data_IF_369288911498
#
_entry.id   IF_369288911498
#
_cell.length_a   1.000
_cell.length_b   1.000
_cell.length_c   1.000
_cell.angle_alpha   90.00
_cell.angle_beta   90.00
_cell.angle_gamma   90.00
#
_symmetry.space_group_name_H-M   'P 1'
#
loop_
_entity.id
_entity.type
_entity.pdbx_description
1 polymer ?
#
# COMPACT_ATOMS: atom_id res chain seq x y z
N UNK A 1 8.98 1.47 14.36
CA UNK A 1 9.68 2.58 13.24
C UNK A 1 9.00 3.76 13.27
N UNK A 2 9.38 4.51 13.05
CA UNK A 2 8.55 6.17 12.23
C UNK A 2 9.18 6.19 10.74
N UNK A 3 8.00 6.32 10.01
CA UNK A 3 7.90 6.80 8.00
C UNK A 3 8.02 8.05 8.37
N UNK A 4 9.09 8.78 7.67
CA UNK A 4 9.23 9.89 7.39
C UNK A 4 9.58 9.86 5.99
N UNK A 5 9.09 10.47 5.16
CA UNK A 5 9.34 10.25 3.14
C UNK A 5 9.11 11.85 3.07
N UNK A 6 10.51 11.77 2.16
CA UNK A 6 10.22 13.06 1.62
C UNK A 6 10.26 12.66 -0.30
N UNK A 7 9.37 13.37 -1.08
CA UNK A 7 9.50 12.69 -2.55
C UNK A 7 10.28 13.29 -3.56
N UNK A 8 10.34 13.32 -4.86
CA UNK A 8 11.84 13.45 -5.63
C UNK A 8 11.06 15.22 -5.37
N UNK A 9 11.87 15.81 -6.25
CA UNK A 9 12.02 17.47 -6.23
C UNK A 9 11.02 17.52 -7.53
N UNK A 10 10.86 16.64 -8.63
CA UNK A 10 10.20 16.74 -9.76
C UNK A 10 8.50 16.11 -9.62
N UNK A 11 8.33 15.46 -8.77
CA UNK A 11 7.17 14.96 -8.10
C UNK A 11 6.23 15.87 -6.68
N UNK A 12 7.36 17.11 -6.81
CA UNK A 12 6.53 18.02 -5.62
C UNK A 12 5.54 18.96 -6.76
N UNK A 13 6.13 19.36 -7.68
CA UNK A 13 4.53 19.82 -9.11
C UNK A 13 3.77 19.05 -9.42
N UNK A 14 4.18 17.81 -9.20
CA UNK A 14 2.96 16.74 -9.64
C UNK A 14 1.89 16.54 -9.00
N UNK A 15 2.08 16.43 -7.67
CA UNK A 15 1.56 15.76 -6.31
C UNK A 15 0.55 17.16 -6.57
N UNK A 16 0.60 18.59 -6.43
CA UNK A 16 0.17 19.36 -6.27
C UNK A 16 -0.29 19.25 -7.62
N UNK A 17 -0.44 19.21 -8.66
CA UNK A 17 -1.41 19.31 -10.49
C UNK A 17 -2.05 17.83 -10.28
N UNK A 18 -1.60 16.97 -9.86
CA UNK A 18 -2.86 15.38 -9.53
C UNK A 18 -3.89 15.93 -8.59
N UNK A 19 -3.90 16.78 -7.06
CA UNK A 19 -4.63 16.81 -6.19
C UNK A 19 -5.34 17.96 -6.79
N UNK A 20 -5.54 18.70 -7.56
CA UNK A 20 -6.35 19.36 -8.34
C UNK A 20 -7.46 19.10 -9.31
N UNK A 21 -6.87 18.12 -9.62
CA UNK A 21 -7.79 17.00 -10.50
C UNK A 21 -8.70 16.14 -10.23
N UNK A 22 -8.66 15.85 -8.48
CA UNK A 22 -9.41 15.13 -7.67
C UNK A 22 -10.58 16.14 -7.32
N UNK A 23 -12.04 15.99 -7.33
CA UNK A 23 -13.19 16.42 -7.02
C UNK A 23 -13.07 16.94 -5.23
N UNK A 24 -13.63 17.98 -4.84
CA UNK A 24 -13.75 18.16 -3.35
C UNK A 24 -12.59 18.76 -2.62
N UNK A 25 -11.66 19.41 -2.97
CA UNK A 25 -10.66 19.49 -2.33
C UNK A 25 -9.96 18.61 -1.56
N UNK A 26 -9.35 17.68 -2.15
CA UNK A 26 -8.90 16.86 -1.44
C UNK A 26 -7.17 17.06 -0.99
N UNK A 27 -6.59 16.46 -0.05
CA UNK A 27 -5.31 16.71 0.44
C UNK A 27 -4.48 15.68 -0.24
N UNK A 28 -3.28 16.06 -0.58
CA UNK A 28 -2.11 16.15 -1.52
C UNK A 28 -1.47 14.45 -0.60
N UNK A 29 -1.44 14.24 0.51
CA UNK A 29 -1.47 12.84 0.84
C UNK A 29 -2.47 12.20 0.87
N UNK A 30 -3.69 12.06 0.42
CA UNK A 30 -4.82 11.51 -0.07
C UNK A 30 -3.92 10.72 -1.83
N UNK A 31 -3.65 11.61 -2.89
CA UNK A 31 -2.88 10.91 -3.99
C UNK A 31 -1.68 10.19 -3.55
N UNK A 32 -0.81 10.75 -2.64
CA UNK A 32 1.14 10.10 -2.32
C UNK A 32 -0.01 8.31 -2.10
N UNK A 33 -1.05 8.19 -1.12
CA UNK A 33 -1.71 7.04 -0.85
C UNK A 33 -2.39 6.18 -2.34
N UNK A 34 -2.71 6.92 -2.86
CA UNK A 34 -3.34 6.52 -4.44
C UNK A 34 -2.12 5.93 -5.09
N UNK A 35 -0.78 6.85 -5.70
CA UNK A 35 0.63 6.61 -5.84
C UNK A 35 1.30 5.68 -5.45
N UNK A 36 1.24 5.16 -4.15
CA UNK A 36 1.64 4.68 -3.57
C UNK A 36 1.00 2.82 -3.82
N UNK A 37 -0.64 2.84 -4.20
CA UNK A 37 -1.05 1.69 -4.03
C UNK A 37 -1.11 1.56 -5.53
N UNK A 38 -1.35 1.99 -6.73
CA UNK A 38 -0.97 2.12 -7.59
C UNK A 38 0.17 1.67 -8.27
N UNK A 39 1.25 2.15 -7.50
CA UNK A 39 2.86 1.51 -7.89
C UNK A 39 2.66 0.24 -7.32
N UNK A 40 2.39 -0.31 -5.90
CA UNK A 40 2.14 -1.82 -5.77
C UNK A 40 1.29 -2.46 -6.54
N UNK A 41 0.48 -1.98 -7.29
CA UNK A 41 -0.67 -2.83 -8.31
C UNK A 41 -0.14 -3.06 -9.03
N UNK A 42 1.06 -2.32 -9.90
CA UNK A 42 1.72 -2.67 -10.96
C UNK A 42 2.36 -4.13 -11.16
N UNK A 43 2.98 -4.37 -9.89
CA UNK A 43 3.84 -5.40 -9.87
C UNK A 43 5.50 -4.95 -9.74
N UNK A 44 5.66 -4.04 -9.96
CA UNK A 44 7.03 -2.96 -9.72
C UNK A 44 7.64 -3.49 -8.65
N UNK A 45 8.78 -4.09 -8.91
CA UNK A 45 9.86 -4.31 -7.35
C UNK A 45 11.24 -3.54 -7.92
N UNK A 46 11.22 -2.65 -6.61
CA UNK A 46 12.82 -1.88 -6.43
C UNK A 46 13.98 -2.69 -5.70
N UNK A 47 15.37 -2.59 -6.23
CA UNK A 47 15.95 -3.19 -5.36
C UNK A 47 16.95 -2.19 -4.84
N UNK A 48 17.82 -2.74 -4.75
CA UNK A 48 18.90 -1.80 -3.43
C UNK A 48 19.46 -0.60 -3.93
N UNK A 49 20.04 -1.02 -5.51
CA UNK A 49 20.60 -0.33 -6.41
C UNK A 49 19.99 1.06 -7.26
N UNK A 50 18.45 1.08 -7.03
CA UNK A 50 17.22 1.37 -7.30
C UNK A 50 16.93 2.50 -6.50
N UNK A 51 17.57 2.68 -5.09
CA UNK A 51 17.01 3.49 -3.77
C UNK A 51 17.73 5.06 -4.09
N UNK A 52 18.73 5.40 -4.98
CA UNK A 52 18.63 7.03 -5.25
C UNK A 52 18.47 6.71 -6.39
N UNK A 53 17.48 6.35 -7.49
CA UNK A 53 16.75 6.64 -8.67
C UNK A 53 15.59 8.16 -8.08
N UNK A 54 15.63 8.56 -7.05
CA UNK A 54 14.37 9.70 -7.02
C UNK A 54 15.29 10.34 -5.82
N UNK A 55 15.68 11.75 -5.73
CA UNK A 55 15.92 12.72 -4.66
C UNK A 55 15.23 12.90 -3.87
N UNK A 56 15.47 13.69 -3.04
CA UNK A 56 14.11 13.75 -1.50
C UNK A 56 14.15 15.35 -1.82
N UNK A 57 14.18 15.84 -2.30
CA UNK A 57 14.34 17.38 -2.38
C UNK A 57 12.81 17.70 -2.78
N UNK A 58 11.54 17.17 -2.77
CA UNK A 58 10.05 17.60 -2.71
C UNK A 58 9.28 17.68 -1.49
N UNK A 59 8.26 17.01 -1.64
CA UNK A 59 7.13 17.06 -0.39
C UNK A 59 7.60 16.04 0.49
N UNK A 60 7.51 16.63 1.70
CA UNK A 60 7.61 16.20 2.80
C UNK A 60 6.19 15.36 3.52
N UNK A 61 6.29 13.83 3.86
CA UNK A 61 5.52 13.26 4.46
C UNK A 61 5.99 12.32 5.69
N UNK A 62 5.20 12.87 6.86
CA UNK A 62 5.31 12.55 7.91
C UNK A 62 4.26 11.23 8.54
N UNK A 63 4.41 10.15 9.01
CA UNK A 63 3.68 9.02 9.52
C UNK A 63 2.26 9.39 9.21
N UNK A 64 2.20 9.97 10.53
CA UNK A 64 0.46 10.35 10.63
C UNK A 64 0.11 11.53 9.79
N UNK A 65 0.32 12.22 8.66
CA UNK A 65 -0.23 12.94 7.80
C UNK A 65 -0.22 11.80 6.44
N UNK A 66 0.98 11.09 6.27
CA UNK A 66 0.86 10.04 4.93
C UNK A 66 -0.32 9.21 5.27
N UNK A 67 -0.39 8.83 6.23
CA UNK A 67 -1.24 7.22 6.35
C UNK A 67 -2.56 8.14 7.02
N UNK A 68 -2.68 9.01 7.50
CA UNK A 68 -3.93 9.70 8.08
C UNK A 68 -4.13 8.37 9.47
N UNK A 69 -3.17 7.81 10.49
CA UNK A 69 -3.08 7.33 11.64
C UNK A 69 -3.95 6.11 11.37
N UNK A 70 -5.18 5.64 10.22
CA UNK A 70 -5.54 4.42 10.07
C UNK A 70 -5.08 3.46 8.88
N UNK A 71 -4.76 3.90 7.74
CA UNK A 71 -3.76 3.18 6.90
C UNK A 71 -2.54 2.25 7.14
N UNK A 72 -1.60 2.92 8.12
CA UNK A 72 -0.25 3.05 8.14
C UNK A 72 -0.11 1.62 8.18
N UNK A 73 -0.95 0.75 8.77
CA UNK A 73 -0.80 -0.73 8.98
C UNK A 73 -0.57 -2.03 7.68
N UNK A 74 -1.99 -1.32 7.05
CA UNK A 74 -2.26 -1.62 5.77
C UNK A 74 -1.70 -1.76 4.44
N UNK A 75 -0.26 -0.42 4.34
CA UNK A 75 0.08 -0.01 3.18
C UNK A 75 1.97 -0.71 4.03
N UNK A 76 2.44 -0.67 5.00
CA UNK A 76 3.38 -1.73 5.80
C UNK A 76 3.12 -3.39 5.38
N UNK A 77 1.99 -3.74 5.67
CA UNK A 77 1.56 -5.32 5.12
C UNK A 77 1.96 -5.71 3.22
N UNK A 78 1.15 -4.66 2.96
CA UNK A 78 1.24 -4.57 1.46
C UNK A 78 2.97 -4.76 1.04
N UNK A 79 3.68 -3.32 1.85
CA UNK A 79 5.17 -3.35 1.20
C UNK A 79 5.68 -4.61 2.11
N UNK A 80 5.61 -5.27 2.95
CA UNK A 80 6.02 -6.73 3.59
C UNK A 80 5.90 -7.69 2.96
N UNK A 81 4.53 -8.05 2.03
CA UNK A 81 4.19 -8.93 1.11
C UNK A 81 4.71 -8.73 0.11
N UNK A 82 4.94 -7.90 -0.93
CA UNK A 82 5.80 -7.39 -1.82
C UNK A 82 7.09 -7.60 -1.84
N UNK A 83 8.06 -7.19 -0.51
CA UNK A 83 9.57 -7.63 -0.70
C UNK A 83 10.15 -8.61 0.47
N UNK A 84 9.02 -9.56 0.83
CA UNK A 84 9.10 -10.50 1.58
C UNK A 84 10.00 -10.14 2.86
N UNK A 85 10.21 -9.02 3.22
CA UNK A 85 10.28 -8.43 5.15
C UNK A 85 9.49 -8.02 5.82
N UNK A 86 9.92 -8.03 7.41
CA UNK A 86 9.21 -7.88 8.55
C UNK A 86 8.66 -6.46 7.98
N UNK A 87 8.01 -6.28 9.09
CA UNK A 87 7.35 -4.98 9.61
C UNK A 87 8.04 -4.15 10.63
N UNK A 88 9.39 -4.38 10.60
CA UNK A 88 10.59 -3.96 11.50
C UNK A 88 11.21 -3.37 10.77
N UNK A 89 11.63 -4.03 9.28
CA UNK A 89 12.94 -3.77 8.63
C UNK A 89 12.57 -1.95 8.25
N UNK A 90 14.29 -1.83 8.32
CA UNK A 90 14.61 -0.28 8.29
C UNK A 90 14.39 0.31 7.16
N UNK A 91 13.84 -0.75 5.72
CA UNK A 91 14.00 -0.01 4.29
C UNK A 91 12.67 0.23 3.85
N UNK A 92 11.57 -0.23 4.70
CA UNK A 92 10.28 0.22 4.97
C UNK A 92 10.18 1.42 4.38
N UNK A 93 10.98 2.48 4.52
CA UNK A 93 10.20 3.97 4.57
C UNK A 93 10.81 4.26 2.91
N UNK A 94 12.04 3.62 2.48
CA UNK A 94 12.73 3.53 1.18
C UNK A 94 11.87 3.08 0.09
N UNK A 95 11.26 1.88 0.65
CA UNK A 95 10.64 1.09 -0.44
C UNK A 95 9.21 2.31 -0.56
N UNK A 96 8.62 2.43 0.59
CA UNK A 96 7.30 3.22 0.62
C UNK A 96 7.60 4.42 -0.46
N UNK A 97 8.66 4.91 -0.32
CA UNK A 97 9.21 6.24 -1.10
C UNK A 97 9.48 6.32 -2.65
N UNK A 98 9.85 5.34 -2.85
CA UNK A 98 9.95 4.73 -3.94
C UNK A 98 8.80 4.34 -4.76
N UNK A 99 7.82 4.15 -4.66
CA UNK A 99 6.71 3.69 -4.64
C UNK A 99 5.72 4.88 -5.11
N UNK A 100 5.91 5.75 -4.13
CA UNK A 100 5.14 6.90 -4.39
C UNK A 100 5.27 7.53 -5.04
N UNK A 101 6.53 7.88 -5.40
CA UNK A 101 7.59 8.84 -6.35
C UNK A 101 7.57 8.09 -8.05
N UNK A 102 7.40 6.35 -7.79
CA UNK A 102 7.21 5.40 -9.10
C UNK A 102 5.87 5.96 -9.47
N UNK A 103 4.35 5.72 -8.85
CA UNK A 103 3.18 6.25 -8.99
C UNK A 103 2.97 7.26 -9.16
N UNK A 104 3.31 8.64 -8.31
CA UNK A 104 3.32 9.88 -9.27
C UNK A 104 3.74 10.10 -10.26
N UNK A 105 4.77 9.63 -10.73
CA UNK A 105 5.04 9.98 -12.59
C UNK A 105 4.20 9.02 -13.55
N UNK A 106 3.85 7.73 -13.19
CA UNK A 106 2.95 6.85 -13.64
C UNK A 106 1.53 7.26 -14.15
N UNK A 107 0.67 7.76 -12.95
CA UNK A 107 -0.26 8.70 -12.78
C UNK A 107 0.05 10.03 -13.81
N UNK A 108 0.88 10.62 -13.28
CA UNK A 108 1.19 12.22 -14.35
C UNK A 108 1.47 11.79 -15.74
N UNK A 109 1.62 10.57 -15.92
CA UNK A 109 2.20 10.15 -17.59
C UNK A 109 0.59 9.92 -18.02
N UNK A 110 -0.66 9.21 -17.08
CA UNK A 110 -1.63 8.70 -17.94
C UNK A 110 -2.78 10.06 -18.23
N UNK A 111 -2.39 10.87 -16.92
CA UNK A 111 -3.16 12.24 -17.69
C UNK A 111 -2.64 13.39 -18.70
N UNK A 112 -1.09 13.46 -18.54
CA UNK A 112 -0.32 14.36 -19.89
C UNK A 112 -0.60 13.80 -21.22
N UNK A 113 -0.77 12.68 -21.21
CA UNK A 113 -0.98 11.84 -22.56
C UNK A 113 -2.57 11.53 -23.37
N UNK A 114 -3.68 11.66 -22.27
CA UNK A 114 -4.85 11.33 -22.28
C UNK A 114 -5.64 12.73 -21.65
N UNK A 115 -5.69 13.45 -22.62
CA UNK A 115 -6.30 15.50 -21.70
C UNK A 115 -7.72 15.05 -21.71
N UNK A 116 -8.29 14.13 -22.06
CA UNK A 116 -10.25 13.91 -21.69
C UNK A 116 -9.87 12.84 -20.57
N UNK A 117 -8.61 12.19 -20.29
CA UNK A 117 -8.95 10.93 -19.03
C UNK A 117 -8.97 12.33 -17.70
N UNK A 118 -9.95 11.61 -17.12
CA UNK A 118 -10.47 12.11 -15.88
C UNK A 118 -10.12 11.39 -14.55
N UNK A 119 -9.75 11.81 -13.42
CA UNK A 119 -9.70 11.18 -12.33
C UNK A 119 -10.31 9.89 -11.96
N UNK A 120 -12.09 10.04 -12.72
CA UNK A 120 -13.26 9.07 -12.68
C UNK A 120 -13.05 8.45 -13.22
N UNK A 121 -12.34 8.62 -14.59
CA UNK A 121 -11.86 7.36 -15.48
C UNK A 121 -10.65 6.58 -14.80
N UNK A 122 -9.88 7.25 -14.09
CA UNK A 122 -8.71 6.50 -13.59
C UNK A 122 -9.42 5.61 -12.14
N UNK A 123 -9.96 5.81 -11.45
CA UNK A 123 -10.56 5.52 -10.43
C UNK A 123 -11.61 4.19 -10.68
N UNK A 124 -12.17 4.27 -11.73
CA UNK A 124 -13.08 3.30 -12.48
C UNK A 124 -12.41 2.14 -13.28
N UNK A 125 -11.44 2.66 -13.54
CA UNK A 125 -10.55 1.42 -14.85
C UNK A 125 -9.95 0.58 -13.20
N UNK A 126 -9.19 1.48 -12.42
CA UNK A 126 -8.80 0.84 -11.55
C UNK A 126 -9.57 -0.15 -9.73
N UNK A 127 -10.61 0.47 -9.94
CA UNK A 127 -11.59 -0.61 -9.35
C UNK A 127 -12.17 -1.77 -10.11
N UNK A 128 -12.22 -1.65 -11.31
CA UNK A 128 -12.70 -2.75 -12.16
C UNK A 128 -11.64 -3.93 -11.94
N UNK A 129 -10.48 -3.35 -12.48
CA UNK A 129 -9.63 -4.32 -12.52
C UNK A 129 -9.43 -5.00 -10.99
N UNK A 130 -9.76 -4.55 -9.66
CA UNK A 130 -9.41 -5.28 -8.69
C UNK A 130 -10.47 -5.86 -8.43
N UNK A 131 -12.09 -5.76 -8.84
CA UNK A 131 -12.95 -6.73 -8.89
C UNK A 131 -12.59 -8.09 -9.92
N UNK A 132 -11.87 -7.73 -11.11
CA UNK A 132 -11.60 -8.89 -12.24
C UNK A 132 -10.72 -9.93 -11.69
N UNK A 133 -9.55 -8.95 -10.70
CA UNK A 133 -8.68 -9.48 -10.27
C UNK A 133 -9.22 -10.79 -9.16
N UNK A 134 -10.42 -10.08 -8.23
CA UNK A 134 -10.90 -11.00 -7.02
C UNK A 134 -11.60 -12.31 -7.65
N UNK A 135 -12.91 -12.12 -8.72
CA UNK A 135 -13.32 -12.97 -9.35
C UNK A 135 -12.49 -14.02 -9.92
N UNK A 136 -11.26 -13.55 -10.58
CA UNK A 136 -10.36 -14.51 -11.16
C UNK A 136 -9.09 -15.30 -10.52
N UNK A 137 -9.63 -15.01 -9.19
CA UNK A 137 -8.65 -15.29 -7.35
C UNK A 137 -9.28 -17.03 -7.88
N UNK A 138 -8.94 -17.63 -7.90
CA UNK A 138 -8.99 -19.21 -7.75
C UNK A 138 -9.39 -19.36 -6.27
N UNK A 139 -10.57 -20.40 -6.06
CA UNK A 139 -11.49 -20.63 -4.90
C UNK A 139 -10.88 -21.24 -3.88
N UNK A 140 -9.51 -20.82 -4.13
CA UNK A 140 -8.67 -22.08 -2.93
C UNK A 140 -8.17 -21.18 -2.00
N UNK A 141 -9.19 -20.09 -1.13
CA UNK A 141 -9.16 -19.83 -0.09
C UNK A 141 -9.82 -21.78 0.92
N UNK A 142 -9.10 -22.34 0.38
CA UNK A 142 -9.46 -23.57 1.41
C UNK A 142 -9.04 -23.20 2.57
N UNK A 143 -10.15 -23.71 3.52
CA UNK A 143 -10.14 -23.33 5.05
C UNK A 143 -9.06 -23.01 5.61
N UNK A 144 -8.95 -22.36 7.08
CA UNK A 144 -7.99 -21.70 7.90
C UNK A 144 -7.44 -23.26 8.08
N UNK A 145 -7.24 -24.22 7.77
CA UNK A 145 -7.14 -25.92 8.45
C UNK A 145 -6.13 -26.21 7.48
N UNK A 146 -5.73 -26.12 6.38
CA UNK A 146 -4.79 -26.54 5.20
C UNK A 146 -3.98 -25.42 5.16
N UNK A 147 -3.81 -23.99 5.70
CA UNK A 147 -2.55 -22.98 5.95
C UNK A 147 -1.53 -23.79 6.73
N UNK A 148 -2.49 -23.96 7.94
CA UNK A 148 -1.52 -25.14 8.67
C UNK A 148 -0.51 -26.03 8.31
N UNK A 149 -0.68 -26.74 7.64
CA UNK A 149 -0.07 -27.79 6.60
C UNK A 149 0.61 -27.28 6.21
N UNK A 150 0.67 -26.25 5.05
CA UNK A 150 1.71 -25.87 4.39
C UNK A 150 2.98 -25.23 5.04
N UNK A 151 2.75 -24.25 6.21
CA UNK A 151 3.46 -23.52 6.96
C UNK A 151 4.45 -24.08 8.06
N UNK A 152 3.89 -26.07 7.94
CA UNK A 152 4.53 -26.63 8.66
C UNK A 152 5.50 -27.38 8.14
N UNK A 153 5.64 -27.22 7.15
CA UNK A 153 6.86 -28.20 6.09
C UNK A 153 7.41 -27.14 5.68
N UNK A 154 7.38 -25.54 5.85
CA UNK A 154 9.06 -25.14 5.12
C UNK A 154 9.79 -23.96 6.68
N UNK A 155 9.56 -23.87 7.54
CA UNK A 155 10.20 -22.71 8.34
C UNK A 155 10.61 -23.16 9.71
N UNK A 156 9.94 -23.96 10.49
CA UNK A 156 9.65 -23.75 11.70
C UNK A 156 9.68 -25.55 12.09
N UNK A 157 10.92 -26.06 12.66
CA UNK A 157 10.89 -27.40 13.85
C UNK A 157 11.14 -26.91 15.14
N UNK A 158 9.68 -26.66 15.54
CA UNK A 158 9.27 -26.35 16.90
C UNK A 158 8.09 -26.19 17.35
N UNK A 159 7.60 -26.55 18.19
CA UNK A 159 6.23 -26.35 18.90
C UNK A 159 6.21 -24.78 19.36
N UNK A 160 5.18 -24.18 18.60
CA UNK A 160 4.65 -22.95 18.57
C UNK A 160 3.80 -23.10 19.47
N UNK A 161 3.08 -22.89 20.54
CA UNK A 161 1.78 -23.14 21.62
C UNK A 161 1.16 -21.67 22.04
N UNK A 162 0.92 -21.37 20.96
CA UNK A 162 -0.35 -20.20 20.76
C UNK A 162 -1.47 -20.74 21.19
N UNK A 163 -1.69 -19.63 22.96
CA UNK A 163 -3.30 -20.35 23.54
C UNK A 163 -3.50 -19.06 23.40
N UNK A 164 -5.04 -19.18 22.32
CA UNK A 164 -5.78 -18.02 22.13
C UNK A 164 -6.82 -18.09 22.53
N UNK A 165 -6.87 -17.46 24.06
CA UNK A 165 -8.03 -17.47 24.91
C UNK A 165 -9.19 -16.32 24.82
N UNK A 166 -9.95 -16.90 23.75
CA UNK A 166 -11.45 -15.81 23.81
C UNK A 166 -12.32 -16.03 25.03
N UNK A 167 -12.35 -14.76 25.63
CA UNK A 167 -13.33 -15.04 26.53
C UNK A 167 -14.99 -14.59 26.04
N UNK A 168 -15.71 -15.59 26.12
CA UNK A 168 -17.02 -14.98 25.37
C UNK A 168 -17.78 -15.06 26.84
N UNK A 169 -17.77 -13.71 27.63
CA UNK A 169 -18.85 -13.62 28.56
C UNK A 169 -20.20 -13.17 27.80
N UNK A 170 -20.99 -13.88 27.70
CA UNK A 170 -22.45 -14.11 28.03
C UNK A 170 -22.93 -13.57 29.39
N UNK A 171 -22.98 -12.42 28.34
CA UNK A 171 -24.61 -11.79 29.68
C UNK A 171 -25.57 -12.27 29.03
N UNK A 172 -26.22 -12.84 30.25
CA UNK A 172 -27.44 -13.16 30.51
C UNK A 172 -28.22 -12.46 30.85
N UNK A 173 -29.29 -12.38 30.90
CA UNK A 173 -30.41 -10.70 31.14
C UNK A 173 -30.61 -11.04 32.98
N UNK A 174 -31.06 -9.60 33.27
CA UNK A 174 -32.17 -9.43 34.58
C UNK A 174 -32.46 -8.26 34.36
N UNK A 175 -34.20 -8.44 33.70
CA UNK A 175 -35.30 -7.47 34.34
C UNK A 175 -35.24 -5.95 34.34
#
# INVERSE_FOLDING_TARGET
>A
MQINIKTSGENQAVVTQLTRKLPGGTKENVIARIALGYSLSTGKRFTSQEFSSYDSQGKEYKDHILFDGQYRDFFIALICQAYGITKNDELIPKYIKLHVDHGLEKINYLFEHNPQYTFFDFLTEHFSKGVDAIEDAPESFDSVENRNQHISKSVFSGPINIKVGYNLSTREDVY
#
